data_IF_851464129172
#
_entry.id   IF_851464129172
#
_cell.length_a   1.000
_cell.length_b   1.000
_cell.length_c   1.000
_cell.angle_alpha   90.00
_cell.angle_beta   90.00
_cell.angle_gamma   90.00
#
_symmetry.space_group_name_H-M   'P 1'
#
loop_
_entity.id
_entity.type
_entity.pdbx_description
1 polymer ?
#
# COMPACT_ATOMS: atom_id res chain seq x y z
N UNK A 1 -21.62 14.43 14.74
CA UNK A 1 -20.98 13.78 14.70
C UNK A 1 -21.47 13.22 13.05
N UNK A 2 -20.41 12.65 11.88
CA UNK A 2 -21.03 12.35 11.33
C UNK A 2 -20.42 10.65 11.14
N UNK A 3 -21.71 9.64 11.44
CA UNK A 3 -21.29 8.91 11.56
C UNK A 3 -20.55 8.34 10.62
N UNK A 4 -19.35 7.55 10.29
CA UNK A 4 -19.17 6.73 8.91
C UNK A 4 -19.74 5.34 8.63
N UNK A 5 -20.42 5.07 7.48
CA UNK A 5 -21.20 4.17 7.05
C UNK A 5 -20.79 3.32 6.19
N UNK A 6 -20.25 2.21 6.89
CA UNK A 6 -19.50 1.23 5.92
C UNK A 6 -20.04 -0.16 5.98
N UNK A 7 -19.56 -0.71 4.34
CA UNK A 7 -20.42 -1.83 4.50
C UNK A 7 -19.11 -3.23 4.75
N UNK A 8 -18.83 -3.39 5.48
CA UNK A 8 -17.85 -4.61 5.83
C UNK A 8 -18.11 -5.51 4.64
N UNK A 9 -16.86 -5.87 3.95
CA UNK A 9 -17.00 -7.17 2.63
C UNK A 9 -16.29 -8.27 3.53
N UNK A 10 -15.07 -8.35 4.17
CA UNK A 10 -14.32 -8.87 5.03
C UNK A 10 -13.02 -8.57 6.08
N UNK A 11 -12.57 -9.16 6.54
CA UNK A 11 -11.64 -8.15 7.91
C UNK A 11 -10.77 -7.38 7.31
N UNK A 12 -10.24 -7.47 5.90
CA UNK A 12 -9.79 -6.26 5.24
C UNK A 12 -10.23 -5.55 4.49
N UNK A 13 -11.38 -5.22 3.65
CA UNK A 13 -11.92 -4.67 2.93
C UNK A 13 -13.55 -4.03 3.55
N UNK A 14 -13.21 -2.90 3.46
CA UNK A 14 -14.82 -2.07 3.36
C UNK A 14 -15.29 -0.98 2.75
N UNK A 15 -16.34 -0.90 2.04
CA UNK A 15 -16.67 0.18 1.84
C UNK A 15 -17.56 0.98 2.18
N UNK A 16 -17.10 2.49 1.83
CA UNK A 16 -18.27 3.32 2.03
C UNK A 16 -19.45 3.29 1.54
N UNK A 17 -20.55 3.87 2.21
CA UNK A 17 -21.98 3.90 1.99
C UNK A 17 -22.63 4.57 1.08
N UNK A 18 -22.33 5.44 1.71
CA UNK A 18 -22.96 6.88 0.98
C UNK A 18 -22.68 7.73 -0.19
N UNK A 19 -23.05 8.40 -0.21
CA UNK A 19 -22.92 8.90 -1.80
C UNK A 19 -22.06 10.04 -1.89
N UNK A 20 -21.86 10.31 -0.66
CA UNK A 20 -21.29 11.54 -0.81
C UNK A 20 -19.87 11.42 0.54
N UNK A 21 -19.06 10.39 0.35
CA UNK A 21 -17.90 10.01 1.05
C UNK A 21 -17.40 11.00 1.55
N UNK A 22 -17.18 10.57 3.30
CA UNK A 22 -16.39 11.69 4.12
C UNK A 22 -15.86 11.09 4.88
N UNK A 23 -13.95 10.72 5.23
CA UNK A 23 -13.41 9.96 5.58
C UNK A 23 -12.53 10.92 6.95
N UNK A 24 -12.74 11.42 8.08
CA UNK A 24 -11.87 11.96 9.06
C UNK A 24 -11.22 11.59 9.73
N UNK A 25 -10.14 12.00 11.08
CA UNK A 25 -10.11 11.21 11.58
C UNK A 25 -10.04 10.19 12.39
N UNK A 26 -11.47 9.81 12.38
CA UNK A 26 -12.08 8.52 13.10
C UNK A 26 -11.61 7.48 11.71
N UNK A 27 -11.67 7.47 10.75
CA UNK A 27 -12.11 6.66 9.74
C UNK A 27 -10.18 6.60 9.88
N UNK A 28 -9.04 7.81 9.96
CA UNK A 28 -8.12 7.25 10.11
C UNK A 28 -7.64 5.91 11.31
N UNK A 29 -8.38 6.61 12.39
CA UNK A 29 -8.05 5.58 13.55
C UNK A 29 -8.93 4.41 13.64
N UNK A 30 -10.06 4.08 12.61
CA UNK A 30 -10.36 2.83 12.29
C UNK A 30 -9.70 2.25 11.57
N UNK A 31 -9.22 2.25 10.43
CA UNK A 31 -8.62 1.58 9.55
C UNK A 31 -6.96 1.38 10.24
N UNK A 32 -6.40 2.55 10.97
CA UNK A 32 -5.56 1.60 12.02
C UNK A 32 -5.04 0.78 12.65
N UNK A 33 -6.29 0.37 12.97
CA UNK A 33 -6.58 -0.28 14.27
C UNK A 33 -7.35 -1.50 13.74
N UNK A 34 -7.66 -1.57 12.72
CA UNK A 34 -8.29 -3.34 11.41
C UNK A 34 -6.68 -3.99 11.15
N UNK A 35 -6.01 -2.75 10.70
CA UNK A 35 -5.01 -2.93 9.85
C UNK A 35 -3.76 -3.99 10.91
N UNK A 36 -3.79 -3.42 12.24
CA UNK A 36 -3.12 -3.47 13.53
C UNK A 36 -3.69 -5.06 13.61
N UNK A 37 -4.59 -5.39 13.58
CA UNK A 37 -5.31 -6.33 13.95
C UNK A 37 -5.95 -7.37 13.11
N UNK A 38 -5.32 -7.13 12.11
CA UNK A 38 -5.33 -8.43 11.24
C UNK A 38 -4.22 -8.87 10.44
N UNK A 39 -4.31 -10.08 10.85
CA UNK A 39 -3.22 -10.84 10.30
C UNK A 39 -2.26 -10.90 9.31
N UNK A 40 -2.66 -10.55 8.27
CA UNK A 40 -1.78 -9.84 7.06
C UNK A 40 -1.69 -8.14 7.17
N UNK A 41 -1.77 -8.01 8.39
CA UNK A 41 -1.40 -6.62 8.98
C UNK A 41 -2.09 -5.14 7.91
N UNK A 42 -3.03 -5.48 7.25
CA UNK A 42 -3.61 -4.48 6.38
C UNK A 42 -5.21 -4.42 6.65
N UNK A 43 -5.49 -3.20 6.22
CA UNK A 43 -7.19 -2.85 5.71
C UNK A 43 -7.81 -1.86 4.99
N UNK A 44 -8.43 -1.98 4.85
CA UNK A 44 -8.87 -0.56 3.75
C UNK A 44 -10.26 -0.41 3.78
N UNK A 45 -10.57 1.01 3.41
CA UNK A 45 -11.89 1.39 3.14
C UNK A 45 -11.84 1.95 1.79
N UNK A 46 -12.64 1.69 1.25
CA UNK A 46 -12.90 1.59 -0.39
C UNK A 46 -13.77 3.21 -0.74
N UNK A 47 -13.30 4.01 -1.10
CA UNK A 47 -14.16 5.00 -1.43
C UNK A 47 -15.38 5.25 -2.54
N UNK A 48 -14.39 4.16 -3.49
CA UNK A 48 -15.64 3.49 -4.63
C UNK A 48 -16.46 2.22 -4.56
N UNK A 49 -17.35 2.53 -5.18
CA UNK A 49 -18.09 1.58 -4.65
C UNK A 49 -18.25 -0.25 -5.09
N UNK A 50 -17.40 -0.44 -6.04
CA UNK A 50 -17.06 -2.05 -6.42
C UNK A 50 -16.02 -1.69 -7.17
N UNK A 51 -15.78 -3.23 -7.82
CA UNK A 51 -14.47 -3.54 -8.66
C UNK A 51 -14.64 -2.52 -10.27
N UNK A 52 -15.86 -2.38 -10.65
CA UNK A 52 -16.42 -2.29 -12.33
C UNK A 52 -15.89 -0.56 -12.10
N UNK A 53 -15.76 -0.04 -10.73
CA UNK A 53 -15.65 1.67 -10.71
C UNK A 53 -14.54 1.93 -12.45
N UNK A 54 -14.62 2.94 -12.94
CA UNK A 54 -13.22 3.56 -13.38
C UNK A 54 -11.84 4.09 -12.38
N UNK A 55 -12.69 4.76 -11.46
CA UNK A 55 -11.62 4.79 -10.35
C UNK A 55 -11.28 4.69 -9.13
N UNK A 56 -10.51 4.09 -8.20
CA UNK A 56 -10.22 3.34 -7.31
C UNK A 56 -9.99 4.16 -6.31
N UNK A 57 -10.75 4.68 -4.92
CA UNK A 57 -10.16 5.49 -4.02
C UNK A 57 -10.35 4.81 -2.65
N UNK A 58 -9.03 4.77 -2.11
CA UNK A 58 -9.01 3.73 -1.06
C UNK A 58 -8.35 4.23 0.80
N UNK A 59 -8.53 4.46 1.75
CA UNK A 59 -7.91 4.66 3.13
C UNK A 59 -7.45 3.27 3.27
N UNK A 60 -5.54 2.87 3.27
CA UNK A 60 -4.73 2.20 3.66
C UNK A 60 -4.46 2.13 5.05
N UNK A 61 -4.74 1.08 5.50
CA UNK A 61 -3.91 1.09 7.17
C UNK A 61 -2.92 -0.12 6.40
N UNK A 62 -1.57 0.00 6.85
CA UNK A 62 -0.88 -0.75 7.05
C UNK A 62 0.40 -1.21 8.14
N UNK A 63 0.37 -2.43 9.03
CA UNK A 63 0.85 -2.29 9.77
C UNK A 63 2.68 -2.95 9.39
N UNK A 64 3.35 -2.55 9.88
CA UNK A 64 5.44 -2.76 10.12
C UNK A 64 5.82 -4.47 9.44
N UNK A 65 4.90 -5.04 9.97
CA UNK A 65 5.23 -6.87 9.36
C UNK A 65 4.56 -7.02 8.20
N UNK A 66 3.51 -6.31 7.88
CA UNK A 66 3.05 -6.35 6.52
C UNK A 66 3.83 -6.76 5.32
N UNK A 67 3.67 -8.03 4.68
CA UNK A 67 4.94 -8.48 3.63
C UNK A 67 3.65 -7.48 2.53
N UNK A 68 3.76 -6.81 1.33
CA UNK A 68 3.33 -6.08 0.28
C UNK A 68 4.72 -6.72 -0.83
N UNK A 69 4.41 -7.86 -1.44
CA UNK A 69 4.76 -8.81 -2.45
C UNK A 69 5.48 -7.85 -3.44
N UNK A 70 6.77 -7.85 -3.92
CA UNK A 70 7.07 -6.76 -4.89
C UNK A 70 6.28 -7.36 -5.74
N UNK A 71 5.70 -5.96 -6.57
CA UNK A 71 4.53 -6.28 -8.07
C UNK A 71 4.55 -5.28 -8.84
N UNK A 72 4.11 -5.66 -10.27
CA UNK A 72 3.93 -4.18 -10.92
C UNK A 72 2.84 -4.30 -11.67
N UNK A 73 2.16 -3.33 -12.27
CA UNK A 73 0.82 -2.75 -12.83
C UNK A 73 0.82 -2.49 -14.27
N UNK A 74 0.41 -3.62 -15.40
CA UNK A 74 0.03 -3.33 -16.43
C UNK A 74 -1.38 -1.84 -16.87
N UNK A 75 -0.89 -0.70 -17.60
CA UNK A 75 -2.25 -0.02 -17.84
C UNK A 75 -2.74 0.53 -16.41
N UNK A 76 -1.71 0.62 -15.36
CA UNK A 76 -2.71 1.34 -14.05
C UNK A 76 -1.35 2.55 -14.11
N UNK A 77 -1.92 3.44 -13.67
CA UNK A 77 -1.35 4.61 -12.29
C UNK A 77 -1.57 4.16 -10.97
N UNK A 78 -0.62 4.23 -10.18
CA UNK A 78 -1.15 4.47 -9.30
C UNK A 78 -0.60 5.36 -8.43
N UNK A 79 -0.98 6.23 -7.49
CA UNK A 79 -0.28 7.36 -6.62
C UNK A 79 -0.78 7.15 -4.85
N UNK A 80 0.16 7.69 -4.13
CA UNK A 80 -0.19 7.72 -2.66
C UNK A 80 -0.35 8.94 -2.21
N UNK A 81 -1.24 9.24 -1.71
CA UNK A 81 -1.19 10.67 -0.50
C UNK A 81 -0.49 9.87 1.04
N UNK A 82 0.29 10.65 1.80
CA UNK A 82 0.62 10.07 2.91
C UNK A 82 -0.67 10.88 4.23
N UNK A 83 -1.00 9.92 5.03
CA UNK A 83 -1.94 10.60 5.52
C UNK A 83 -1.14 10.07 7.08
N UNK A 84 -0.60 9.25 7.78
CA UNK A 84 0.02 9.20 8.88
C UNK A 84 1.24 8.11 8.50
N UNK A 85 2.22 8.03 9.09
CA UNK A 85 3.33 7.29 9.56
C UNK A 85 4.35 7.45 8.30
N UNK A 86 5.55 6.43 8.45
CA UNK A 86 6.43 6.44 6.98
C UNK A 86 6.60 5.14 6.68
N UNK A 87 6.55 5.29 5.22
CA UNK A 87 8.00 3.98 4.21
C UNK A 87 8.56 4.73 3.18
N UNK A 88 9.47 3.49 2.77
CA UNK A 88 10.18 3.49 1.65
C UNK A 88 9.19 3.02 1.15
N UNK A 89 8.85 3.39 -0.46
CA UNK A 89 8.60 2.71 -1.96
C UNK A 89 9.58 2.58 -2.55
N UNK A 90 9.99 1.44 -2.87
CA UNK A 90 11.35 0.76 -3.44
C UNK A 90 10.97 0.45 -4.74
N UNK A 91 11.49 0.90 -5.61
CA UNK A 91 11.73 0.61 -7.11
C UNK A 91 12.90 -0.59 -7.39
N UNK A 92 12.05 -1.53 -7.86
CA UNK A 92 13.31 -2.80 -8.10
C UNK A 92 13.33 -2.51 -9.68
N UNK A 93 14.65 -3.58 -10.11
CA UNK A 93 14.95 -3.99 -11.32
C UNK A 93 14.42 -5.48 -11.91
N UNK A 94 14.10 -5.51 -12.78
CA UNK A 94 13.67 -7.18 -13.31
C UNK A 94 14.13 -8.47 -12.40
N UNK A 95 15.38 -7.92 -12.05
CA UNK A 95 16.50 -9.18 -11.64
C UNK A 95 16.24 -8.95 -9.57
N UNK A 96 15.62 -8.07 -8.91
CA UNK A 96 15.37 -7.69 -7.71
C UNK A 96 16.28 -6.16 -7.31
N UNK A 97 17.46 -6.18 -8.09
CA UNK A 97 17.86 -4.87 -7.59
C UNK A 97 17.41 -3.64 -7.08
N UNK A 98 17.93 -3.49 -6.10
CA UNK A 98 17.01 -1.46 -5.65
C UNK A 98 17.72 -0.51 -7.04
N UNK A 99 16.59 -0.25 -7.35
CA UNK A 99 16.83 0.83 -8.45
C UNK A 99 16.42 2.45 -8.15
N UNK A 100 15.42 2.82 -7.21
CA UNK A 100 14.74 3.75 -6.67
C UNK A 100 14.56 3.40 -5.24
N UNK A 101 14.61 4.92 -4.46
CA UNK A 101 13.87 4.88 -2.99
C UNK A 101 13.06 5.62 -2.49
N UNK A 102 11.57 5.95 -2.94
CA UNK A 102 10.95 7.10 -1.98
C UNK A 102 10.53 7.48 -1.15
N UNK A 103 10.99 8.08 -0.25
CA UNK A 103 10.87 7.99 1.14
C UNK A 103 9.31 8.61 1.67
N UNK A 104 8.11 8.01 1.50
CA UNK A 104 7.09 8.94 2.66
C UNK A 104 7.01 9.17 3.81
N UNK A 105 7.00 10.34 4.37
CA UNK A 105 7.28 10.83 5.21
C UNK A 105 7.02 12.28 5.65
N UNK A 106 6.49 13.09 7.08
CA UNK A 106 5.95 13.96 7.12
C UNK A 106 6.74 14.88 6.56
N UNK A 107 8.17 14.71 6.73
CA UNK A 107 9.47 15.79 6.39
C UNK A 107 9.78 15.45 5.37
N UNK A 108 9.41 14.58 4.50
CA UNK A 108 10.28 14.39 3.15
C UNK A 108 8.46 14.37 1.93
N UNK A 109 8.92 13.32 1.07
CA UNK A 109 7.77 12.96 0.13
C UNK A 109 6.33 12.70 0.99
N UNK A 110 5.51 13.74 0.57
CA UNK A 110 3.98 13.16 0.94
C UNK A 110 2.84 12.74 -0.12
N UNK A 111 3.70 12.80 -1.24
CA UNK A 111 3.08 11.96 -2.63
C UNK A 111 4.02 11.34 -3.06
N UNK A 112 3.56 10.49 -3.66
CA UNK A 112 4.19 9.54 -4.61
C UNK A 112 3.27 8.88 -6.20
N UNK A 113 3.20 9.16 -7.22
CA UNK A 113 2.57 8.75 -8.22
C UNK A 113 3.97 7.86 -9.29
N UNK A 114 3.25 6.30 -9.29
CA UNK A 114 3.77 5.67 -10.78
C UNK A 114 2.78 5.17 -12.05
N UNK A 115 3.72 5.67 -13.05
CA UNK A 115 2.61 5.53 -14.20
C UNK A 115 3.22 4.97 -15.13
N UNK A 116 3.99 3.86 -15.05
CA UNK A 116 4.70 2.77 -15.50
C UNK A 116 5.07 1.41 -14.66
N UNK A 117 5.43 0.12 -15.60
CA UNK A 117 5.05 -0.97 -14.73
C UNK A 117 6.31 -1.55 -14.44
N UNK A 118 7.07 -0.51 -13.32
CA UNK A 118 8.05 -1.05 -12.87
C UNK A 118 7.47 -2.19 -11.62
N UNK A 119 8.35 -3.01 -10.86
CA UNK A 119 8.08 -3.19 -9.73
C UNK A 119 8.79 -2.87 -8.80
N UNK A 120 7.70 -2.72 -7.62
CA UNK A 120 7.93 -1.87 -6.65
C UNK A 120 7.19 -2.84 -5.42
N UNK A 121 7.77 -2.13 -4.22
CA UNK A 121 7.05 -2.44 -2.78
C UNK A 121 7.01 -1.56 -1.86
N UNK A 122 6.83 -1.69 -0.50
CA UNK A 122 6.72 -0.38 0.62
C UNK A 122 7.28 -1.16 1.78
N UNK A 123 8.29 -0.61 2.15
CA UNK A 123 8.55 -0.76 3.86
C UNK A 123 8.59 -0.06 4.53
N UNK A 124 7.44 -0.16 5.54
CA UNK A 124 7.19 0.23 6.48
C UNK A 124 8.05 0.36 7.75
N UNK A 125 7.97 2.19 8.11
CA UNK A 125 8.96 2.16 8.80
C UNK A 125 8.47 2.68 10.33
N UNK A 126 7.65 3.09 10.04
CA UNK A 126 6.63 3.41 11.28
C UNK A 126 5.78 2.77 11.81
N UNK A 127 5.23 2.48 13.37
CA UNK A 127 4.69 1.74 14.16
C UNK A 127 2.93 1.35 13.14
N UNK A 128 2.69 2.01 12.42
CA UNK A 128 1.72 2.27 11.13
C UNK A 128 1.51 3.27 10.00
N UNK A 129 1.32 2.47 9.15
CA UNK A 129 1.21 4.06 7.85
C UNK A 129 -0.23 3.66 7.49
N UNK A 130 -0.76 5.07 6.67
CA UNK A 130 -2.05 5.50 6.68
C UNK A 130 -1.69 6.01 5.22
N UNK A 131 -2.68 5.62 4.03
CA UNK A 131 -2.40 6.74 2.85
C UNK A 131 -3.56 6.39 2.37
N UNK A 132 -3.92 7.19 1.50
CA UNK A 132 -4.92 7.61 0.44
C UNK A 132 -4.48 6.77 -0.96
N UNK A 133 -4.51 5.73 -1.24
CA UNK A 133 -4.28 4.93 -3.01
C UNK A 133 -5.49 5.73 -3.75
N UNK A 134 -4.67 6.17 -4.72
CA UNK A 134 -5.84 6.46 -5.98
C UNK A 134 -5.21 5.37 -6.72
N UNK A 135 -6.06 4.84 -8.24
CA UNK A 135 -5.35 3.97 -9.08
C UNK A 135 -6.80 3.96 -10.39
N UNK A 136 -6.21 3.89 -11.09
CA UNK A 136 -7.04 3.63 -12.19
C UNK A 136 -8.04 2.42 -11.88
N UNK A 137 -10.00 2.00 -12.48
CA UNK A 137 -10.33 0.99 -12.39
C UNK A 137 -10.10 0.77 -14.07
N UNK A 138 -11.24 -0.35 -14.13
CA UNK A 138 -11.58 -1.42 -13.06
C UNK A 138 -10.40 -2.05 -12.81
N UNK A 139 -10.62 -2.98 -12.01
CA UNK A 139 -10.14 -3.54 -10.86
C UNK A 139 -9.97 -5.12 -11.58
N UNK A 140 -8.69 -5.56 -12.25
CA UNK A 140 -8.31 -6.82 -12.76
C UNK A 140 -6.81 -7.41 -12.68
N UNK A 141 -7.40 -8.69 -12.01
CA UNK A 141 -6.21 -9.37 -11.32
C UNK A 141 -5.06 -9.54 -12.46
N UNK A 142 -5.71 -9.79 -13.48
CA UNK A 142 -4.52 -9.88 -14.50
C UNK A 142 -3.35 -8.77 -14.83
N UNK A 143 -3.84 -7.85 -14.70
CA UNK A 143 -3.09 -6.38 -15.02
C UNK A 143 -1.71 -6.46 -13.81
N UNK A 144 -1.74 -6.78 -12.72
CA UNK A 144 -0.45 -7.43 -11.95
C UNK A 144 0.31 -8.82 -11.71
N UNK A 145 1.87 -8.43 -12.45
CA UNK A 145 2.67 -9.43 -12.56
C UNK A 145 3.34 -9.16 -11.04
N UNK A 146 3.23 -10.20 -10.52
CA UNK A 146 3.83 -10.77 -9.71
C UNK A 146 5.62 -10.93 -9.38
N UNK A 147 6.46 -10.43 -8.63
CA UNK A 147 7.90 -10.76 -9.09
C UNK A 147 8.49 -11.96 -9.25
N UNK A 148 9.19 -12.39 -9.72
CA UNK A 148 9.70 -13.85 -10.02
C UNK A 148 10.32 -13.97 -8.67
N UNK A 149 11.17 -12.93 -8.66
CA UNK A 149 12.66 -12.75 -7.58
C UNK A 149 12.37 -12.79 -6.14
N UNK A 150 10.33 -12.68 -5.93
CA UNK A 150 10.13 -12.41 -4.57
C UNK A 150 9.95 -13.69 -4.14
N UNK A 151 9.29 -14.01 -3.03
CA UNK A 151 8.66 -15.23 -2.23
C UNK A 151 7.24 -14.36 -2.03
N UNK A 152 6.50 -15.71 -2.56
CA UNK A 152 4.87 -16.16 -2.04
C UNK A 152 4.94 -15.12 -0.77
N UNK A 153 3.61 -14.16 -0.88
CA UNK A 153 2.94 -14.12 0.65
C UNK A 153 2.44 -15.29 1.25
N UNK A 154 2.63 -15.48 2.82
CA UNK A 154 2.75 -16.10 3.75
C UNK A 154 3.52 -17.39 3.39
N UNK A 155 4.71 -17.28 2.77
CA UNK A 155 6.08 -18.27 2.71
C UNK A 155 6.62 -17.72 4.05
N UNK A 156 7.41 -18.96 4.31
CA UNK A 156 8.28 -18.84 5.55
C UNK A 156 9.51 -17.80 5.14
N UNK A 157 10.09 -18.00 3.83
CA UNK A 157 10.61 -16.56 3.64
C UNK A 157 10.48 -15.35 3.09
N UNK A 158 9.03 -14.73 3.18
CA UNK A 158 8.56 -13.55 3.26
C UNK A 158 9.36 -12.69 4.23
N UNK A 159 9.77 -13.17 5.39
CA UNK A 159 10.05 -12.20 6.37
C UNK A 159 11.88 -11.96 6.39
N UNK A 160 12.09 -13.34 5.82
CA UNK A 160 13.59 -13.13 5.74
C UNK A 160 14.24 -12.30 4.51
N UNK A 161 13.31 -12.15 3.48
CA UNK A 161 13.65 -11.34 2.33
C UNK A 161 12.79 -9.92 2.48
N UNK A 162 12.28 -9.77 3.60
CA UNK A 162 12.03 -8.22 3.77
C UNK A 162 13.05 -7.70 4.93
N UNK A 163 13.64 -8.74 5.30
CA UNK A 163 15.00 -7.92 5.91
C UNK A 163 16.17 -8.08 4.94
N UNK A 164 16.51 -8.69 4.10
CA UNK A 164 17.31 -8.80 2.90
C UNK A 164 16.82 -7.46 2.55
N UNK A 165 15.63 -6.98 2.03
CA UNK A 165 15.52 -5.81 1.35
C UNK A 165 15.71 -4.80 2.08
N UNK A 166 15.48 -3.89 3.04
CA UNK A 166 15.57 -3.47 4.57
C UNK A 166 17.39 -3.23 4.03
N UNK A 167 18.02 -4.07 4.03
CA UNK A 167 19.63 -4.12 4.29
C UNK A 167 19.85 -3.19 3.25
N UNK A 168 19.63 -4.13 1.98
CA UNK A 168 19.85 -3.57 0.20
C UNK A 168 19.13 -1.98 0.42
N UNK A 169 18.21 -1.52 0.56
CA UNK A 169 17.53 0.23 0.94
C UNK A 169 18.50 0.55 1.75
N UNK A 170 18.89 0.59 2.93
CA UNK A 170 19.95 0.78 3.50
C UNK A 170 21.09 1.37 2.97
N UNK A 171 22.08 0.18 2.20
CA UNK A 171 23.17 0.48 1.56
C UNK A 171 22.77 1.10 0.68
N UNK A 172 21.73 1.24 -0.41
CA UNK A 172 21.02 2.40 -1.58
C UNK A 172 21.07 3.68 -1.12
N UNK A 173 20.50 3.87 0.04
CA UNK A 173 20.81 5.60 0.85
C UNK A 173 21.98 5.89 0.93
N UNK A 174 22.44 4.71 2.03
CA UNK A 174 23.85 5.48 2.21
C UNK A 174 24.94 5.47 1.49
N UNK A 175 25.15 5.18 -0.44
CA UNK A 175 25.92 5.53 -1.07
C UNK A 175 25.21 6.64 -1.84
N UNK A 176 24.55 7.44 -1.65
CA UNK A 176 23.59 8.78 -2.53
C UNK A 176 24.03 9.90 -1.78
#
# INVERSE_FOLDING_TARGET
MNSLHLTKINDEVYVAADEIVRLDRQAVEFIRDCALRNPRGRARICAHKDSSDNLHEMLIGIAPGSYVRPHRHHGKVESFHLIEGSADIVILSEQGGVEDVIELAPNANFYYRLDSPRYHTLLISSPVLVIHEITNGPFDPAQTDWAAFSPVEGSAESASYTSQLRQKVSGWKASR
#
